data_IF_482283150983
#
_entry.id   IF_482283150983
#
_cell.length_a   1.000
_cell.length_b   1.000
_cell.length_c   1.000
_cell.angle_alpha   90.00
_cell.angle_beta   90.00
_cell.angle_gamma   90.00
#
_symmetry.space_group_name_H-M   'P 1'
#
loop_
_entity.id
_entity.type
_entity.pdbx_description
1 polymer ?
#
# COMPACT_ATOMS: atom_id res chain seq x y z
N UNK A 1 40.74 7.60 -20.30
CA UNK A 1 40.07 7.56 -18.75
C UNK A 1 38.78 7.63 -18.90
N UNK A 2 38.25 6.95 -18.50
CA UNK A 2 37.05 6.18 -18.34
C UNK A 2 36.19 6.69 -16.92
N UNK A 3 35.40 7.85 -16.97
CA UNK A 3 35.05 8.47 -15.92
C UNK A 3 33.29 7.99 -15.63
N UNK A 4 32.64 7.51 -15.02
CA UNK A 4 31.70 6.63 -14.88
C UNK A 4 30.73 7.35 -14.61
N UNK A 5 29.59 7.78 -15.28
CA UNK A 5 28.42 8.26 -15.03
C UNK A 5 27.06 7.25 -13.80
N UNK A 6 28.23 7.29 -12.57
CA UNK A 6 27.68 6.05 -11.82
C UNK A 6 26.15 6.54 -10.77
N UNK A 7 26.19 8.26 -10.86
CA UNK A 7 25.61 9.06 -10.41
C UNK A 7 23.79 8.99 -10.70
N UNK A 8 23.66 8.48 -12.24
CA UNK A 8 22.33 8.28 -12.10
C UNK A 8 21.58 6.72 -12.39
N UNK A 9 22.54 5.85 -12.25
CA UNK A 9 22.32 4.78 -11.91
C UNK A 9 21.73 3.94 -10.62
N UNK A 10 22.26 4.81 -9.27
CA UNK A 10 21.70 4.30 -7.95
C UNK A 10 19.87 4.63 -8.00
N UNK A 11 19.84 6.21 -8.10
CA UNK A 11 18.25 6.47 -8.44
C UNK A 11 17.54 5.41 -9.04
N UNK A 12 17.90 5.37 -10.21
CA UNK A 12 17.10 4.04 -11.10
C UNK A 12 16.69 2.93 -10.82
N UNK A 13 17.80 2.38 -9.64
CA UNK A 13 17.89 1.30 -9.56
C UNK A 13 16.94 1.51 -7.96
N UNK A 14 17.40 2.23 -6.92
CA UNK A 14 16.30 2.20 -5.87
C UNK A 14 15.01 2.86 -6.44
N UNK A 15 14.91 3.16 -7.24
CA UNK A 15 13.60 3.77 -7.32
C UNK A 15 12.63 2.37 -8.48
N UNK A 16 13.10 1.48 -9.08
CA UNK A 16 13.08 1.02 -9.73
C UNK A 16 12.91 -0.36 -8.37
N UNK A 17 13.36 -0.50 -7.54
CA UNK A 17 13.58 -1.45 -6.45
C UNK A 17 12.39 -1.28 -5.35
N UNK A 18 11.91 -0.28 -5.02
CA UNK A 18 10.82 0.23 -4.15
C UNK A 18 9.11 0.03 -5.14
N UNK A 19 9.61 0.08 -6.36
CA UNK A 19 8.39 -0.21 -7.27
C UNK A 19 8.41 -2.04 -7.62
N UNK A 20 9.29 -2.54 -7.60
CA UNK A 20 9.18 -4.53 -7.46
C UNK A 20 8.97 -4.73 -6.29
N UNK A 21 9.67 -3.96 -5.33
CA UNK A 21 9.18 -4.70 -3.75
C UNK A 21 7.59 -4.57 -3.87
N UNK A 22 7.07 -3.44 -4.15
CA UNK A 22 5.31 -2.87 -3.38
C UNK A 22 4.18 -3.94 -4.66
N UNK A 23 4.97 -4.55 -5.95
CA UNK A 23 4.60 -5.25 -6.87
C UNK A 23 4.62 -6.32 -6.33
N UNK A 24 5.65 -7.17 -6.04
CA UNK A 24 5.66 -8.56 -4.85
C UNK A 24 4.50 -8.65 -3.83
N UNK A 25 4.92 -7.63 -2.79
CA UNK A 25 3.74 -7.41 -2.03
C UNK A 25 2.52 -7.71 -1.83
N UNK A 26 2.11 -6.93 -2.84
CA UNK A 26 0.41 -7.11 -3.27
C UNK A 26 -0.04 -8.37 -3.65
N UNK A 27 1.15 -9.15 -4.59
CA UNK A 27 1.01 -10.49 -5.04
C UNK A 27 0.69 -11.46 -3.87
N UNK A 28 1.66 -11.36 -3.10
CA UNK A 28 1.88 -11.90 -1.60
C UNK A 28 0.34 -11.57 -0.61
N UNK A 29 -0.18 -10.22 -0.63
CA UNK A 29 -1.11 -10.10 -0.11
C UNK A 29 -2.56 -10.86 -0.30
N UNK A 30 -2.46 -11.13 -2.12
CA UNK A 30 -3.30 -11.46 -2.71
C UNK A 30 -3.39 -12.99 -2.58
N UNK A 31 -1.88 -13.97 -2.45
CA UNK A 31 -2.06 -14.99 -2.43
C UNK A 31 -2.18 -15.92 -0.65
N UNK A 32 -1.26 -14.91 -0.01
CA UNK A 32 -1.62 -15.50 1.92
C UNK A 32 -1.56 -13.97 2.46
N UNK A 33 -2.40 -13.43 2.11
CA UNK A 33 -2.96 -12.38 2.83
C UNK A 33 -3.87 -12.23 3.84
N UNK A 34 -4.02 -12.42 5.06
CA UNK A 34 -5.27 -12.46 5.67
C UNK A 34 -5.73 -11.08 5.82
N UNK A 35 -6.93 -10.75 5.96
CA UNK A 35 -7.95 -10.07 5.74
C UNK A 35 -8.03 -9.56 7.29
N UNK A 36 -7.94 -8.33 7.80
CA UNK A 36 -8.46 -8.04 9.00
C UNK A 36 -9.27 -6.46 9.01
N UNK A 37 -10.11 -5.55 9.76
CA UNK A 37 -10.36 -4.91 9.93
C UNK A 37 -9.44 -3.50 10.40
N UNK A 38 -9.38 -2.92 10.11
CA UNK A 38 -8.91 -1.58 10.60
C UNK A 38 -9.40 -0.03 10.70
N UNK A 39 -9.10 0.77 11.15
CA UNK A 39 -10.06 1.97 11.29
C UNK A 39 -9.16 3.24 11.01
N UNK A 40 -9.93 3.91 10.35
CA UNK A 40 -9.11 5.07 9.60
C UNK A 40 -8.73 6.32 10.86
N UNK A 41 -7.45 6.37 10.79
CA UNK A 41 -7.15 7.58 12.50
C UNK A 41 -6.75 8.45 12.10
N UNK A 42 -6.76 8.92 10.28
CA UNK A 42 -6.88 10.65 10.09
C UNK A 42 -6.83 10.45 8.31
N UNK A 43 -7.26 11.64 8.25
CA UNK A 43 -7.26 11.80 6.75
C UNK A 43 -6.19 13.12 6.17
N UNK A 44 -5.56 12.62 4.97
CA UNK A 44 -4.47 14.23 4.65
C UNK A 44 -5.30 14.35 3.07
N UNK A 45 -5.44 15.79 2.82
CA UNK A 45 -5.04 16.19 1.45
C UNK A 45 -3.79 17.03 0.66
N UNK A 46 -3.31 15.99 -0.10
CA UNK A 46 -2.07 16.77 -0.93
C UNK A 46 -2.47 17.86 -1.75
N UNK A 47 -1.33 18.65 -1.83
CA UNK A 47 -1.54 19.68 -3.42
C UNK A 47 -1.36 18.68 -3.99
N UNK A 48 -2.13 19.02 -5.82
CA UNK A 48 -2.63 18.59 -7.00
C UNK A 48 -3.24 17.46 -6.59
N UNK A 49 -4.03 17.16 -5.80
CA UNK A 49 -5.44 16.10 -5.78
C UNK A 49 -4.81 14.90 -5.45
N UNK A 50 -4.16 14.66 -4.52
CA UNK A 50 -3.34 13.48 -4.00
C UNK A 50 -4.16 13.26 -2.66
N UNK A 51 -4.88 12.19 -2.54
CA UNK A 51 -5.73 11.58 -1.33
C UNK A 51 -5.41 10.65 -0.65
N UNK A 52 -4.58 10.77 0.94
CA UNK A 52 -4.64 10.20 1.70
C UNK A 52 -5.09 9.87 3.12
N UNK A 53 -5.27 8.12 3.69
CA UNK A 53 -5.68 7.63 4.66
C UNK A 53 -4.59 7.54 5.61
N UNK A 54 -4.59 7.38 7.20
CA UNK A 54 -3.65 6.70 7.98
C UNK A 54 -4.73 6.31 8.57
N UNK A 55 -4.32 4.87 9.03
CA UNK A 55 -4.94 3.85 9.15
C UNK A 55 -4.47 2.85 10.61
N UNK A 56 -4.99 2.11 11.49
CA UNK A 56 -4.51 0.99 12.32
C UNK A 56 -5.22 0.02 12.24
N UNK A 57 -4.95 -1.28 12.24
CA UNK A 57 -5.28 -2.48 12.73
C UNK A 57 -4.93 -3.25 13.67
N UNK A 58 -5.07 -4.34 13.78
CA UNK A 58 -4.56 -5.42 14.83
C UNK A 58 -4.17 -6.46 13.78
N UNK A 59 -3.15 -7.13 14.32
CA UNK A 59 -3.24 -8.62 14.08
C UNK A 59 -3.84 -9.59 14.33
N UNK A 60 -3.19 -10.99 14.41
CA UNK A 60 -3.74 -12.27 15.11
C UNK A 60 -3.44 -12.39 16.64
N UNK A 61 -2.11 -11.68 16.82
CA UNK A 61 -1.78 -11.58 17.83
C UNK A 61 -1.96 -10.45 18.93
N UNK A 62 -3.26 -9.67 18.78
CA UNK A 62 -3.39 -8.39 19.54
C UNK A 62 -2.21 -7.60 18.98
N UNK A 63 -1.40 -7.36 18.16
CA UNK A 63 -0.06 -6.07 17.86
C UNK A 63 -0.85 -4.91 16.92
N UNK A 64 -0.47 -3.86 17.21
CA UNK A 64 -1.60 -2.36 17.22
C UNK A 64 -0.07 -2.17 15.99
N UNK A 65 -0.44 -2.13 15.00
CA UNK A 65 -0.11 -1.36 13.21
C UNK A 65 -0.63 -0.45 13.13
N UNK A 66 0.23 0.63 12.33
CA UNK A 66 -0.05 2.26 11.76
C UNK A 66 0.20 1.90 10.47
N UNK A 67 -0.12 2.57 9.29
CA UNK A 67 -0.06 2.82 7.93
C UNK A 67 -1.08 3.35 7.71
N UNK A 68 -0.36 4.03 6.09
CA UNK A 68 -0.75 5.36 5.56
C UNK A 68 -1.22 4.47 4.04
N UNK A 69 -2.44 4.50 3.43
CA UNK A 69 -2.45 4.67 1.72
C UNK A 69 -3.05 5.82 1.34
N UNK A 70 -2.67 5.93 0.37
CA UNK A 70 -2.38 6.37 -1.16
C UNK A 70 -4.67 6.33 -1.36
N UNK A 71 -5.34 7.10 -1.29
CA UNK A 71 -6.53 6.72 -2.41
C UNK A 71 -7.28 7.30 -3.00
N UNK A 72 -8.28 7.14 -3.76
CA UNK A 72 -8.94 7.70 -4.81
C UNK A 72 -9.87 9.09 -3.86
N UNK A 73 -9.80 9.83 -5.17
CA UNK A 73 -10.91 11.07 -4.18
C UNK A 73 -12.26 10.63 -4.11
N UNK A 74 -12.84 9.92 -4.70
CA UNK A 74 -14.24 9.26 -3.92
C UNK A 74 -14.09 8.62 -2.35
N UNK A 75 -13.23 7.56 -2.42
CA UNK A 75 -12.85 6.37 -1.36
C UNK A 75 -12.57 7.39 0.08
N UNK A 76 -11.62 8.66 -0.84
CA UNK A 76 -12.02 9.62 0.47
C UNK A 76 -12.48 10.12 0.77
N UNK A 77 -13.89 10.54 0.08
CA UNK A 77 -14.68 11.40 0.16
C UNK A 77 -15.87 10.11 1.12
N UNK A 78 -16.07 8.82 0.90
CA UNK A 78 -16.91 8.50 1.86
C UNK A 78 -16.60 7.72 3.31
N UNK A 79 -14.46 8.11 3.60
CA UNK A 79 -14.72 7.76 4.39
C UNK A 79 -14.28 8.52 5.83
N UNK A 80 -14.73 8.05 6.93
CA UNK A 80 -13.98 9.40 7.70
C UNK A 80 -13.57 8.76 8.86
N UNK A 81 -13.12 9.88 9.69
CA UNK A 81 -11.89 9.66 10.60
C UNK A 81 -12.97 8.66 11.58
N UNK A 82 -12.62 7.38 11.95
CA UNK A 82 -13.36 6.22 12.58
C UNK A 82 -13.86 5.11 12.20
N UNK A 83 -13.90 5.36 10.56
CA UNK A 83 -14.64 4.37 10.53
C UNK A 83 -14.01 3.16 9.90
N UNK A 84 -14.20 1.88 9.49
CA UNK A 84 -13.87 0.63 9.27
C UNK A 84 -13.36 0.56 8.08
N UNK A 85 -12.47 0.40 8.30
CA UNK A 85 -11.45 -0.12 6.63
C UNK A 85 -11.03 -1.34 6.44
N UNK A 86 -11.35 -1.96 5.11
CA UNK A 86 -10.82 -3.41 5.32
C UNK A 86 -9.37 -3.43 4.59
N UNK A 87 -8.72 -4.04 5.59
CA UNK A 87 -7.21 -4.37 5.49
C UNK A 87 -6.55 -5.88 5.48
N UNK A 88 -5.74 -6.10 4.35
CA UNK A 88 -5.09 -7.35 4.02
C UNK A 88 -3.88 -7.23 4.77
N UNK A 89 -3.13 -8.12 5.21
CA UNK A 89 -1.67 -8.36 5.99
C UNK A 89 -1.57 -9.58 5.63
N UNK A 90 0.14 -9.88 5.47
CA UNK A 90 1.11 -10.97 5.75
C UNK A 90 1.30 -11.65 7.33
N UNK A 91 0.79 -12.67 7.62
CA UNK A 91 0.49 -13.36 8.97
C UNK A 91 2.05 -13.08 9.43
N UNK A 92 3.17 -13.94 8.38
CA UNK A 92 4.18 -13.77 8.77
C UNK A 92 5.14 -12.50 8.19
N UNK A 93 4.88 -12.00 8.09
CA UNK A 93 5.26 -10.21 8.18
C UNK A 93 3.96 -8.80 8.27
N UNK A 94 3.51 -8.75 9.20
CA UNK A 94 2.25 -8.19 9.25
C UNK A 94 2.78 -6.20 9.07
N UNK A 95 4.15 -5.81 8.75
CA UNK A 95 4.62 -5.20 8.50
C UNK A 95 4.53 -4.44 7.03
N UNK A 96 3.68 -5.88 6.00
CA UNK A 96 3.39 -5.57 4.89
C UNK A 96 1.87 -5.92 5.05
N UNK A 97 1.16 -4.81 4.52
CA UNK A 97 -0.48 -4.69 4.52
C UNK A 97 -0.72 -3.73 3.30
N UNK A 98 -2.24 -4.00 2.80
CA UNK A 98 -2.33 -3.07 2.00
C UNK A 98 -3.81 -2.48 2.26
N UNK A 99 -4.61 -1.97 1.74
CA UNK A 99 -6.06 -2.17 1.66
C UNK A 99 -6.67 -3.11 0.90
N UNK A 100 -7.97 -3.87 1.16
CA UNK A 100 -8.52 -5.02 0.18
C UNK A 100 -8.78 -4.38 -1.13
N UNK A 101 -8.86 -2.75 -0.97
CA UNK A 101 -9.71 -2.26 -2.73
C UNK A 101 -7.89 -2.13 -3.28
N UNK A 102 -6.99 -2.31 -2.57
CA UNK A 102 -5.51 -1.50 -3.26
C UNK A 102 -5.06 -2.98 -3.98
N UNK A 103 -5.40 -4.52 -3.12
CA UNK A 103 -4.75 -5.37 -3.22
C UNK A 103 -5.73 -6.06 -4.52
N UNK A 104 -7.20 -6.08 -4.53
CA UNK A 104 -8.10 -6.36 -5.74
C UNK A 104 -7.74 -6.01 -6.97
N UNK A 105 -6.99 -4.63 -7.27
CA UNK A 105 -7.13 -3.86 -8.31
C UNK A 105 -5.69 -4.16 -8.84
N UNK A 106 -4.82 -4.52 -7.50
CA UNK A 106 -3.44 -5.54 -8.27
C UNK A 106 -3.32 -6.18 -9.22
N UNK A 107 -4.32 -7.11 -8.83
CA UNK A 107 -4.98 -8.16 -9.15
C UNK A 107 -5.78 -8.20 -10.25
N UNK A 108 -6.17 -6.90 -10.63
CA UNK A 108 -6.88 -6.97 -11.91
C UNK A 108 -5.91 -6.59 -12.72
N UNK A 109 -5.10 -5.86 -12.57
CA UNK A 109 -4.15 -5.25 -13.23
C UNK A 109 -3.37 -5.57 -14.22
N UNK A 110 -2.96 -6.99 -14.13
CA UNK A 110 -2.34 -8.41 -15.43
C UNK A 110 -3.36 -8.24 -16.37
N UNK A 111 -4.35 -8.33 -16.24
CA UNK A 111 -5.46 -8.82 -17.43
C UNK A 111 -5.32 -7.17 -18.53
N UNK A 112 -5.42 -6.33 -18.68
CA UNK A 112 -5.56 -4.96 -19.29
C UNK A 112 -4.22 -5.17 -20.29
N UNK A 113 -3.33 -5.97 -21.01
CA UNK A 113 -2.50 -5.98 -22.12
C UNK A 113 -2.90 -6.75 -22.87
N UNK A 114 -3.79 -7.17 -23.30
CA UNK A 114 -3.78 -8.13 -24.95
C UNK A 114 -4.27 -6.92 -25.89
#
# INVERSE_FOLDING_TARGET
MLGGNIFAIVPLLLGGYTVYMRGFEMRWLAMEGVETTGTVTRKLKFVRGRYQIKYEYYDSFGNRYYRTSFVSRETYNHLEVGSPVKVVYLPNQPSVSGLLSDVEDACRAPDRKT
#
